data_IF_905881614784
#
_entry.id   IF_905881614784
#
_cell.length_a   1.000
_cell.length_b   1.000
_cell.length_c   1.000
_cell.angle_alpha   90.00
_cell.angle_beta   90.00
_cell.angle_gamma   90.00
#
_symmetry.space_group_name_H-M   'P 1'
#
loop_
_entity.id
_entity.type
_entity.pdbx_description
1 polymer ?
#
# COMPACT_ATOMS: atom_id res chain seq x y z
N UNK A 1 54.43 17.79 19.18
CA UNK A 1 52.97 17.59 19.06
C UNK A 1 52.05 18.13 17.94
N UNK A 2 52.75 18.01 16.70
CA UNK A 2 52.31 17.87 15.70
C UNK A 2 51.49 16.65 14.80
N UNK A 3 52.17 15.69 15.26
CA UNK A 3 51.75 14.34 13.91
C UNK A 3 50.98 13.88 15.37
N UNK A 4 50.57 13.90 15.93
CA UNK A 4 49.24 13.29 16.60
C UNK A 4 47.38 13.99 15.97
N UNK A 5 47.91 15.36 15.80
CA UNK A 5 46.62 16.47 15.89
C UNK A 5 45.83 15.75 13.94
N UNK A 6 47.03 15.52 13.55
CA UNK A 6 46.51 15.09 11.75
C UNK A 6 45.94 13.64 11.60
N UNK A 7 46.48 12.74 12.02
CA UNK A 7 45.71 11.15 12.12
C UNK A 7 43.87 11.50 12.76
N UNK A 8 43.88 11.90 13.50
CA UNK A 8 42.32 11.98 14.43
C UNK A 8 41.48 12.66 13.38
N UNK A 9 41.82 13.74 11.98
CA UNK A 9 41.02 14.37 11.46
C UNK A 9 40.87 13.56 10.49
N UNK A 10 41.37 12.66 9.92
CA UNK A 10 41.76 11.88 8.80
C UNK A 10 40.61 11.13 9.22
N UNK A 11 40.57 10.49 10.80
CA UNK A 11 39.81 9.12 11.09
C UNK A 11 38.68 9.80 11.24
N UNK A 12 38.22 10.78 11.94
CA UNK A 12 36.83 11.08 11.93
C UNK A 12 36.34 11.89 10.58
N UNK A 13 37.21 12.00 9.57
CA UNK A 13 36.64 12.46 8.19
C UNK A 13 36.30 11.12 7.37
N UNK A 14 36.73 9.84 7.32
CA UNK A 14 36.52 8.77 7.04
C UNK A 14 35.17 8.47 7.33
N UNK A 15 35.08 8.80 8.96
CA UNK A 15 33.85 7.75 9.84
C UNK A 15 32.81 8.73 9.28
N UNK A 16 32.86 10.37 9.02
CA UNK A 16 31.26 11.29 8.48
C UNK A 16 31.27 10.62 6.74
N UNK A 17 32.14 9.84 6.11
CA UNK A 17 31.73 9.88 4.44
C UNK A 17 31.51 7.95 4.72
N UNK A 18 31.59 7.61 5.67
CA UNK A 18 30.69 6.50 6.01
C UNK A 18 29.56 6.49 6.20
N UNK A 19 29.11 7.33 7.00
CA UNK A 19 27.73 7.58 7.89
C UNK A 19 27.01 8.00 6.52
N UNK A 20 27.39 9.28 5.77
CA UNK A 20 26.76 9.31 4.39
C UNK A 20 26.45 8.66 3.45
N UNK A 21 27.23 7.42 3.24
CA UNK A 21 27.01 6.91 2.11
C UNK A 21 26.18 5.89 2.84
N UNK A 22 25.72 5.26 4.12
CA UNK A 22 25.14 4.28 4.99
C UNK A 22 23.66 4.41 5.21
N UNK A 23 23.17 5.84 4.87
CA UNK A 23 22.50 6.65 5.16
C UNK A 23 21.38 6.87 3.47
N UNK A 24 22.11 6.53 2.61
CA UNK A 24 21.59 6.54 1.33
C UNK A 24 21.55 5.31 0.90
N UNK A 25 21.40 4.34 1.27
CA UNK A 25 21.37 3.00 1.16
C UNK A 25 20.77 2.03 2.40
N UNK A 26 19.24 2.70 2.89
CA UNK A 26 18.58 2.06 3.84
C UNK A 26 18.43 0.71 3.20
N UNK A 27 18.77 -0.29 3.45
CA UNK A 27 17.74 -1.59 2.70
C UNK A 27 16.62 -1.31 4.12
N UNK A 28 15.51 -1.05 3.62
CA UNK A 28 14.11 -0.69 3.77
C UNK A 28 13.99 -2.32 5.11
N UNK A 29 13.74 -2.12 5.99
CA UNK A 29 13.73 -3.33 6.72
C UNK A 29 12.23 -4.12 6.46
N UNK A 30 12.57 -6.11 5.82
CA UNK A 30 11.57 -6.89 5.24
C UNK A 30 11.19 -6.94 6.33
N UNK A 31 10.09 -5.73 6.92
CA UNK A 31 8.57 -6.07 7.80
C UNK A 31 7.93 -5.68 6.59
N UNK A 32 6.75 -6.18 6.44
CA UNK A 32 5.59 -5.91 5.39
C UNK A 32 5.18 -4.07 5.04
N UNK A 33 5.07 -4.49 3.78
CA UNK A 33 4.77 -2.49 3.36
C UNK A 33 3.59 -2.11 4.40
N UNK A 34 3.78 -0.75 4.73
CA UNK A 34 2.99 0.17 5.51
C UNK A 34 1.62 0.35 4.67
N UNK A 35 0.05 0.05 4.98
CA UNK A 35 -0.92 0.39 4.54
C UNK A 35 -1.10 2.21 4.74
N UNK A 36 -1.27 2.90 4.08
CA UNK A 36 -1.39 4.27 4.06
C UNK A 36 -3.01 4.95 4.32
N UNK A 37 -2.76 5.41 4.86
CA UNK A 37 -4.69 6.10 4.99
C UNK A 37 -4.90 6.60 3.48
N UNK A 38 -6.36 6.53 2.75
CA UNK A 38 -6.85 6.73 1.75
C UNK A 38 -6.97 8.37 1.45
N UNK A 39 -7.35 9.41 2.16
CA UNK A 39 -6.75 10.92 2.89
C UNK A 39 -5.67 11.24 2.01
N UNK A 40 -4.27 10.52 2.18
CA UNK A 40 -3.05 10.83 1.91
C UNK A 40 -3.12 10.65 -0.01
N UNK A 41 -3.96 10.41 -0.47
CA UNK A 41 -3.53 9.65 -1.81
C UNK A 41 -2.99 10.67 -2.88
N UNK A 42 -3.87 11.98 -2.83
CA UNK A 42 -3.90 12.88 -3.42
C UNK A 42 -2.45 14.23 -3.16
N UNK A 43 -1.63 13.72 -2.02
CA UNK A 43 -0.91 14.77 -1.73
C UNK A 43 0.57 13.71 -1.54
N UNK A 44 0.24 12.26 -1.83
CA UNK A 44 1.56 11.40 -1.63
C UNK A 44 2.63 11.54 -2.65
N UNK A 45 3.51 11.87 -2.40
CA UNK A 45 5.10 11.88 -2.97
C UNK A 45 5.53 10.89 -3.52
N UNK A 46 6.35 11.24 -4.85
CA UNK A 46 6.88 10.18 -5.53
C UNK A 46 7.79 8.97 -4.50
N UNK A 47 8.16 9.38 -3.94
CA UNK A 47 9.44 8.92 -2.87
C UNK A 47 8.76 7.81 -1.78
N UNK A 48 7.22 7.88 -1.61
CA UNK A 48 7.21 7.70 -0.11
C UNK A 48 6.50 6.62 -1.08
N UNK A 49 6.43 5.98 -2.26
CA UNK A 49 5.73 5.41 -3.62
C UNK A 49 6.39 3.78 -3.46
N UNK A 50 5.90 2.52 -4.02
CA UNK A 50 6.98 1.20 -3.94
C UNK A 50 6.95 1.69 -6.18
N UNK A 51 7.56 0.52 -6.06
CA UNK A 51 8.10 0.31 -7.35
C UNK A 51 6.83 -0.88 -7.50
N UNK A 52 6.96 -1.59 -8.85
CA UNK A 52 6.22 -3.13 -9.56
C UNK A 52 6.63 -4.50 -8.47
N UNK A 53 7.83 -4.30 -8.42
CA UNK A 53 8.81 -5.52 -8.13
C UNK A 53 8.75 -5.64 -6.54
N UNK A 54 8.73 -4.15 -5.96
CA UNK A 54 8.64 -4.59 -4.55
C UNK A 54 6.85 -4.72 -3.78
N UNK A 55 5.72 -4.33 -4.58
CA UNK A 55 4.82 -4.55 -4.42
C UNK A 55 4.15 -6.01 -4.40
N UNK A 56 4.59 -6.49 -5.95
CA UNK A 56 4.65 -7.75 -6.04
C UNK A 56 5.30 -8.67 -5.24
N UNK A 57 6.34 -8.52 -4.08
CA UNK A 57 6.96 -9.21 -3.56
C UNK A 57 6.29 -8.79 -2.00
N UNK A 58 5.00 -7.45 -1.38
CA UNK A 58 4.91 -7.75 -0.42
C UNK A 58 3.33 -8.74 -1.30
N UNK A 59 3.04 -8.64 -2.14
CA UNK A 59 1.37 -9.53 -2.62
C UNK A 59 1.86 -11.01 -2.23
N UNK A 60 2.97 -11.63 -2.86
CA UNK A 60 3.65 -12.58 -2.40
C UNK A 60 3.74 -13.41 -1.08
N UNK A 61 4.14 -12.32 -0.14
CA UNK A 61 4.13 -12.63 0.82
C UNK A 61 3.27 -12.83 1.99
N UNK A 62 2.61 -11.51 1.28
CA UNK A 62 1.07 -11.52 2.15
C UNK A 62 0.32 -13.29 1.90
N UNK A 63 0.11 -13.39 3.04
CA UNK A 63 -0.42 -14.89 3.56
C UNK A 63 -2.09 -14.87 2.93
N UNK A 64 -2.68 -13.54 2.72
CA UNK A 64 -4.22 -13.64 2.65
C UNK A 64 -4.15 -13.01 0.66
N UNK A 65 -3.29 -12.80 0.05
CA UNK A 65 -3.01 -12.81 -1.36
C UNK A 65 -3.19 -14.06 -1.84
N UNK A 66 -4.05 -14.16 -2.41
CA UNK A 66 -4.38 -15.38 -3.63
C UNK A 66 -3.13 -15.20 -5.13
N UNK A 67 -3.05 -16.72 -5.08
CA UNK A 67 -2.28 -16.63 -6.93
C UNK A 67 -3.23 -15.95 -8.16
N UNK A 68 -5.03 -15.70 -7.77
CA UNK A 68 -5.74 -14.90 -8.70
C UNK A 68 -4.98 -13.35 -8.26
N UNK A 69 -5.10 -12.95 -6.93
CA UNK A 69 -5.25 -11.72 -6.88
C UNK A 69 -3.47 -11.19 -7.60
N UNK A 70 -2.43 -12.10 -7.38
CA UNK A 70 -1.39 -11.62 -7.62
C UNK A 70 -1.32 -11.76 -9.43
N UNK A 71 -2.08 -12.45 -10.32
CA UNK A 71 -1.63 -12.75 -11.35
C UNK A 71 -2.48 -11.65 -12.08
N UNK A 72 -3.78 -11.57 -11.39
CA UNK A 72 -4.67 -10.27 -11.22
C UNK A 72 -4.07 -8.73 -11.54
N UNK A 73 -2.74 -8.50 -10.80
CA UNK A 73 -2.24 -7.08 -10.29
C UNK A 73 -0.89 -7.11 -11.58
N UNK A 74 -0.25 -8.39 -11.85
CA UNK A 74 0.75 -9.06 -13.03
C UNK A 74 0.21 -8.00 -14.77
N UNK A 75 -1.05 -8.42 -14.82
CA UNK A 75 -1.53 -8.35 -15.98
C UNK A 75 -2.53 -7.10 -16.34
N UNK A 76 -2.66 -6.37 -15.02
CA UNK A 76 -2.79 -4.79 -14.66
C UNK A 76 -2.11 -4.00 -14.46
N UNK A 77 -0.88 -4.04 -14.30
CA UNK A 77 0.86 -3.44 -14.51
C UNK A 77 0.88 -3.58 -15.74
N UNK A 78 1.53 -5.04 -16.76
CA UNK A 78 1.65 -4.99 -17.89
C UNK A 78 0.87 -4.29 -18.66
N UNK A 79 -0.68 -4.16 -18.64
CA UNK A 79 -1.66 -3.06 -19.70
C UNK A 79 -1.43 -1.84 -19.25
N UNK A 80 -0.95 -1.23 -17.69
CA UNK A 80 -1.15 -0.01 -17.68
C UNK A 80 0.03 0.84 -18.12
N UNK A 81 1.39 -0.07 -18.07
CA UNK A 81 2.50 0.42 -18.82
C UNK A 81 2.85 0.32 -20.02
N UNK A 82 1.98 -0.22 -20.68
CA UNK A 82 2.08 -0.43 -22.48
C UNK A 82 1.04 0.84 -22.94
N UNK A 83 -0.08 1.30 -22.15
CA UNK A 83 -0.69 2.30 -22.03
C UNK A 83 0.55 3.83 -21.90
N UNK A 84 0.76 3.59 -21.04
CA UNK A 84 1.64 4.96 -20.60
C UNK A 84 2.72 4.90 -21.63
N UNK A 85 3.69 4.19 -21.96
CA UNK A 85 4.75 3.65 -22.98
C UNK A 85 4.66 4.23 -24.28
N UNK A 86 3.24 4.71 -24.47
CA UNK A 86 2.85 5.05 -26.42
C UNK A 86 2.67 6.54 -26.29
N UNK A 87 2.45 6.73 -24.89
CA UNK A 87 2.54 8.34 -25.31
C UNK A 87 2.63 9.15 -23.77
N UNK A 88 3.42 8.71 -22.83
CA UNK A 88 3.17 9.24 -21.05
C UNK A 88 4.61 9.76 -20.78
N UNK A 89 4.76 11.13 -20.68
CA UNK A 89 6.22 11.07 -19.87
C UNK A 89 6.01 10.77 -18.11
N UNK A 90 5.27 10.02 -18.00
CA UNK A 90 4.90 9.65 -16.72
C UNK A 90 5.17 8.47 -16.86
N UNK A 91 5.38 8.44 -14.66
CA UNK A 91 6.04 7.05 -14.47
C UNK A 91 5.06 6.35 -13.26
N UNK A 92 4.92 5.33 -13.85
CA UNK A 92 4.09 4.00 -12.47
C UNK A 92 4.37 3.57 -11.29
N UNK A 93 3.78 4.66 -10.03
CA UNK A 93 4.17 3.54 -8.90
C UNK A 93 3.20 2.99 -8.51
N UNK A 94 3.08 2.22 -7.06
CA UNK A 94 1.94 1.52 -6.83
C UNK A 94 2.22 1.80 -5.07
N UNK A 95 0.96 1.45 -4.26
CA UNK A 95 1.00 1.94 -2.65
C UNK A 95 -0.36 0.70 -2.49
N UNK A 96 -0.08 0.62 -1.10
CA UNK A 96 -0.60 -0.02 -0.27
C UNK A 96 -1.91 0.86 0.69
N UNK A 97 -3.22 1.01 0.23
CA UNK A 97 -4.13 2.02 0.62
C UNK A 97 -5.03 1.24 1.78
N UNK A 98 -5.33 1.46 2.94
CA UNK A 98 -5.99 1.30 3.79
C UNK A 98 -7.17 1.82 3.62
N UNK A 99 -8.33 1.32 3.94
CA UNK A 99 -10.25 2.78 4.25
C UNK A 99 -10.47 2.61 5.48
N UNK A 100 -11.50 2.68 6.05
CA UNK A 100 -11.60 3.29 7.18
C UNK A 100 -11.89 1.90 7.86
N UNK A 101 -11.39 1.54 8.71
CA UNK A 101 -11.44 0.79 9.67
C UNK A 101 -12.98 -0.05 10.24
N UNK A 102 -13.78 -0.88 10.52
CA UNK A 102 -14.88 -1.05 11.03
C UNK A 102 -14.25 -1.76 12.31
N UNK A 103 -14.70 -0.86 13.52
CA UNK A 103 -14.58 -1.40 14.70
C UNK A 103 -15.96 -2.24 15.82
N UNK A 104 -15.63 -3.24 16.49
CA UNK A 104 -16.51 -4.04 17.02
C UNK A 104 -16.62 -4.55 17.96
N UNK A 105 -17.25 -4.79 18.86
CA UNK A 105 -16.86 -5.81 20.41
C UNK A 105 -17.83 -6.97 20.40
N UNK A 106 -17.44 -7.82 20.31
CA UNK A 106 -18.20 -9.23 21.17
C UNK A 106 -17.84 -9.91 22.61
N UNK A 107 -18.44 -10.03 23.12
CA UNK A 107 -17.97 -10.21 24.64
C UNK A 107 -17.39 -9.04 25.46
N UNK A 108 -15.66 -9.96 25.62
CA UNK A 108 -14.51 -9.33 26.25
C UNK A 108 -13.42 -8.90 24.65
N UNK A 109 -13.89 -9.75 24.04
CA UNK A 109 -13.06 -9.26 23.04
C UNK A 109 -13.38 -7.97 21.54
N UNK A 110 -12.62 -7.08 21.75
CA UNK A 110 -12.78 -6.01 20.58
C UNK A 110 -11.77 -6.51 19.26
N UNK A 111 -12.69 -6.54 17.75
CA UNK A 111 -12.22 -6.28 16.37
C UNK A 111 -12.21 -5.57 15.66
N UNK A 112 -10.85 -5.47 14.81
CA UNK A 112 -11.16 -4.51 13.90
C UNK A 112 -10.85 -5.07 12.18
N UNK A 113 -11.52 -4.39 11.72
CA UNK A 113 -11.57 -5.11 10.06
C UNK A 113 -11.49 -3.68 8.97
N UNK A 114 -10.03 -3.55 7.98
CA UNK A 114 -9.56 -2.67 7.64
C UNK A 114 -9.55 -3.07 6.12
N UNK A 115 -10.47 -2.60 5.38
CA UNK A 115 -10.03 -3.02 3.70
C UNK A 115 -8.34 -1.91 3.44
N UNK A 116 -7.92 -3.41 2.56
CA UNK A 116 -6.59 -2.79 1.99
C UNK A 116 -6.67 -3.23 0.46
N UNK A 117 -5.79 -2.64 -0.03
CA UNK A 117 -6.17 -2.32 -1.85
C UNK A 117 -4.36 -1.72 -1.82
N UNK A 118 -3.88 -2.46 -3.41
CA UNK A 118 -2.63 -2.65 -3.77
C UNK A 118 -3.39 -1.22 -4.93
N UNK A 119 -2.71 -0.22 -5.20
CA UNK A 119 -3.29 0.97 -5.80
C UNK A 119 -2.11 1.14 -6.89
N UNK A 120 -2.18 1.61 -8.54
CA UNK A 120 -1.35 2.16 -8.97
C UNK A 120 -1.98 3.77 -9.38
N UNK A 121 -0.34 4.67 -9.34
CA UNK A 121 -0.50 5.69 -9.66
C UNK A 121 0.29 6.27 -10.50
N UNK A 122 -0.39 6.98 -11.48
CA UNK A 122 0.50 8.21 -12.29
C UNK A 122 1.14 9.49 -12.14
N UNK A 123 2.31 9.58 -12.14
CA UNK A 123 2.92 10.69 -11.70
C UNK A 123 3.71 11.34 -12.69
N UNK A 124 3.32 12.69 -13.18
CA UNK A 124 4.20 13.24 -14.25
C UNK A 124 5.03 14.21 -13.46
N UNK A 125 5.10 14.26 -12.28
CA UNK A 125 6.42 15.01 -11.30
C UNK A 125 6.17 14.28 -9.86
N UNK A 126 7.31 15.05 -8.92
CA UNK A 126 7.45 13.99 -7.67
C UNK A 126 6.80 14.25 -6.44
N UNK A 127 6.10 15.20 -6.54
CA UNK A 127 5.50 15.89 -6.13
C UNK A 127 3.64 15.33 -5.34
N UNK A 128 3.31 14.56 -5.95
CA UNK A 128 1.80 14.02 -6.13
C UNK A 128 1.11 13.65 -7.21
N UNK A 129 0.72 12.40 -7.16
CA UNK A 129 -0.16 11.61 -8.57
C UNK A 129 -1.09 12.67 -8.75
N UNK A 130 -1.03 12.32 -10.57
CA UNK A 130 -2.05 12.63 -11.41
C UNK A 130 -3.26 11.82 -11.35
N UNK A 131 -3.23 10.40 -11.21
CA UNK A 131 -4.52 9.91 -11.37
C UNK A 131 -4.06 8.81 -11.12
N UNK A 132 -4.84 7.78 -10.37
CA UNK A 132 -5.46 6.47 -10.21
C UNK A 132 -5.53 6.05 -11.34
N UNK A 133 -4.27 4.55 -11.54
CA UNK A 133 -4.71 3.92 -12.99
C UNK A 133 -5.49 2.45 -12.49
N UNK A 134 -5.04 2.21 -11.69
CA UNK A 134 -4.73 0.68 -11.17
C UNK A 134 -6.06 0.37 -9.60
N UNK A 135 -6.50 -0.29 -9.29
CA UNK A 135 -6.97 -0.60 -8.21
C UNK A 135 -7.19 -2.97 -8.39
N UNK A 136 -5.81 -3.04 -7.31
CA UNK A 136 -5.84 -4.77 -7.33
C UNK A 136 -6.83 -4.84 -6.34
N UNK A 137 -7.23 -6.12 -6.80
CA UNK A 137 -8.39 -6.84 -5.90
C UNK A 137 -8.08 -7.17 -4.19
N UNK A 138 -8.50 -6.36 -3.97
CA UNK A 138 -8.49 -6.11 -2.37
C UNK A 138 -8.95 -7.22 -1.55
N UNK A 139 -8.25 -7.01 -0.21
CA UNK A 139 -8.64 -8.23 1.11
C UNK A 139 -8.90 -7.38 2.14
N UNK A 140 -9.50 -7.78 3.32
CA UNK A 140 -10.10 -7.98 4.61
C UNK A 140 -8.37 -8.18 5.55
N UNK A 141 -7.81 -6.92 6.20
CA UNK A 141 -6.92 -7.08 7.32
C UNK A 141 -8.01 -7.24 8.06
N UNK A 142 -7.94 -8.57 9.61
CA UNK A 142 -8.42 -8.65 10.52
C UNK A 142 -7.57 -8.62 11.77
N UNK A 143 -7.68 -7.49 12.85
CA UNK A 143 -6.54 -6.97 13.76
C UNK A 143 -7.68 -7.20 15.27
N UNK A 144 -6.86 -7.14 16.55
CA UNK A 144 -7.52 -7.51 17.92
C UNK A 144 -6.97 -8.63 18.17
N UNK A 145 -7.82 -8.73 19.97
CA UNK A 145 -7.40 -9.75 20.70
C UNK A 145 -7.56 -11.09 20.00
N UNK A 146 -8.40 -11.68 19.32
CA UNK A 146 -8.52 -13.28 18.85
C UNK A 146 -8.61 -12.75 17.34
N UNK A 147 -7.17 -13.89 16.90
CA UNK A 147 -7.58 -13.74 15.55
C UNK A 147 -9.08 -14.45 14.57
N UNK A 148 -8.99 -13.47 13.60
CA UNK A 148 -10.45 -13.42 13.23
C UNK A 148 -10.55 -14.36 11.49
N UNK A 149 -11.29 -14.30 11.06
CA UNK A 149 -11.14 -14.53 10.00
C UNK A 149 -12.65 -14.10 8.46
N UNK A 150 -12.72 -13.16 7.95
CA UNK A 150 -13.53 -12.53 6.57
C UNK A 150 -14.12 -13.82 5.73
N UNK A 151 -15.23 -13.78 5.54
CA UNK A 151 -15.77 -15.25 4.20
C UNK A 151 -16.89 -14.23 4.16
N UNK A 152 -16.43 -13.36 2.15
CA UNK A 152 -17.71 -12.67 2.00
C UNK A 152 -16.81 -12.09 0.77
N UNK A 153 -18.05 -11.31 0.39
CA UNK A 153 -17.61 -10.60 -1.10
C UNK A 153 -16.38 -8.95 -0.75
N UNK A 154 -15.35 -8.65 -1.50
CA UNK A 154 -15.34 -7.49 -1.79
C UNK A 154 -15.31 -6.79 -3.10
N UNK A 155 -15.88 -6.28 -3.24
CA UNK A 155 -15.73 -5.27 -4.50
C UNK A 155 -15.25 -4.18 -4.43
N UNK A 156 -14.42 -3.58 -5.64
CA UNK A 156 -14.19 -2.17 -5.84
C UNK A 156 -14.74 -2.02 -7.48
N UNK A 157 -14.46 -0.86 -7.75
CA UNK A 157 -15.04 -0.11 -9.35
C UNK A 157 -14.48 0.93 -9.44
N UNK A 158 -12.83 1.13 -9.81
CA UNK A 158 -12.79 2.45 -10.38
C UNK A 158 -13.29 2.99 -11.36
N UNK A 159 -14.24 4.63 -10.86
CA UNK A 159 -14.68 5.01 -12.07
C UNK A 159 -14.22 5.89 -12.89
N UNK A 160 -13.01 6.50 -12.41
CA UNK A 160 -12.32 7.18 -13.35
C UNK A 160 -10.86 7.67 -12.52
N UNK A 161 -9.89 8.32 -13.18
CA UNK A 161 -8.50 8.57 -12.42
C UNK A 161 -8.33 9.47 -11.12
N UNK A 162 -9.27 9.73 -10.40
CA UNK A 162 -9.59 10.55 -9.00
C UNK A 162 -10.95 9.69 -8.27
N UNK A 163 -11.27 8.53 -8.61
CA UNK A 163 -12.69 8.02 -7.97
C UNK A 163 -12.70 6.63 -7.47
N UNK A 164 -13.14 6.01 -6.85
CA UNK A 164 -13.53 5.01 -6.65
C UNK A 164 -14.63 4.25 -5.58
N UNK A 165 -15.37 3.77 -6.06
CA UNK A 165 -16.32 2.41 -4.76
C UNK A 165 -15.30 1.22 -4.54
N UNK A 166 -16.20 1.25 -3.11
CA UNK A 166 -15.41 -0.05 -2.95
C UNK A 166 -16.60 -0.44 -1.70
N UNK A 167 -17.01 -1.77 -1.23
CA UNK A 167 -17.58 -2.26 -0.57
C UNK A 167 -17.92 -3.71 -0.56
N UNK A 168 -17.96 -4.32 0.45
CA UNK A 168 -17.97 -5.27 1.75
C UNK A 168 -18.98 -5.91 2.16
N UNK A 169 -19.03 -7.03 1.83
CA UNK A 169 -20.25 -7.68 2.45
C UNK A 169 -19.95 -9.44 3.02
N UNK A 170 -20.50 -9.47 4.19
CA UNK A 170 -19.92 -11.57 4.50
C UNK A 170 -20.43 -11.19 6.10
N UNK A 171 -19.36 -12.89 6.39
CA UNK A 171 -19.44 -12.85 7.88
C UNK A 171 -17.95 -13.09 8.53
N UNK A 172 -17.56 -12.68 10.08
CA UNK A 172 -16.89 -13.02 10.58
C UNK A 172 -16.80 -14.07 11.41
N UNK A 173 -15.68 -14.40 10.93
CA UNK A 173 -15.55 -15.63 12.19
C UNK A 173 -14.02 -16.07 13.21
N UNK A 174 -14.20 -16.43 14.26
CA UNK A 174 -12.97 -17.09 15.05
C UNK A 174 -12.41 -18.17 14.66
N UNK A 175 -11.33 -18.35 14.64
CA UNK A 175 -10.16 -19.98 13.99
C UNK A 175 -10.84 -21.17 13.89
N UNK A 176 -12.27 -21.07 15.08
CA UNK A 176 -13.06 -22.48 15.12
C UNK A 176 -14.27 -22.22 13.99
N UNK A 177 -14.54 -21.56 13.51
CA UNK A 177 -15.60 -21.37 12.44
C UNK A 177 -16.60 -20.76 13.57
N UNK A 178 -16.61 -20.50 14.44
CA UNK A 178 -17.84 -19.85 15.07
C UNK A 178 -18.29 -18.09 14.69
N UNK A 179 -19.44 -18.30 14.84
CA UNK A 179 -19.80 -17.03 13.55
C UNK A 179 -20.05 -15.94 14.84
N UNK A 180 -19.08 -14.99 14.36
CA UNK A 180 -19.53 -13.65 15.17
C UNK A 180 -20.29 -12.56 14.78
N UNK A 181 -20.30 -12.02 13.60
CA UNK A 181 -21.80 -11.07 13.02
C UNK A 181 -21.14 -10.92 11.61
N UNK A 182 -22.49 -10.89 11.06
CA UNK A 182 -22.57 -10.23 9.68
C UNK A 182 -22.00 -8.49 9.31
N UNK A 183 -21.24 -8.06 8.37
CA UNK A 183 -20.36 -6.83 7.97
C UNK A 183 -21.25 -6.64 6.39
N UNK A 184 -21.94 -5.76 6.72
CA UNK A 184 -21.96 -4.88 5.17
C UNK A 184 -21.59 -3.22 5.77
N UNK A 185 -20.68 -2.85 4.69
CA UNK A 185 -20.45 -1.57 4.62
C UNK A 185 -20.21 -1.31 3.04
N UNK A 186 -20.52 0.19 2.69
CA UNK A 186 -19.63 0.79 1.29
C UNK A 186 -19.02 1.69 1.73
N UNK A 187 -18.56 2.09 0.34
CA UNK A 187 -17.89 3.95 0.21
C UNK A 187 -17.53 3.86 -0.98
N UNK A 188 -16.54 5.11 -0.86
CA UNK A 188 -16.29 6.47 -1.97
C UNK A 188 -14.98 6.71 -1.70
N UNK A 189 -14.00 6.87 -2.61
CA UNK A 189 -13.20 7.67 -2.33
C UNK A 189 -13.66 8.40 -3.61
N UNK A 190 -13.08 10.00 -3.77
CA UNK A 190 -13.09 10.93 -4.54
C UNK A 190 -12.11 11.90 -4.22
N UNK A 191 -11.14 12.68 -5.25
CA UNK A 191 -10.61 13.82 -4.88
C UNK A 191 -10.36 14.95 -6.05
N UNK A 192 -10.56 15.55 -6.29
CA UNK A 192 -10.59 17.11 -6.59
C UNK A 192 -9.30 17.42 -7.38
N UNK A 193 -8.36 16.85 -6.66
CA UNK A 193 -7.00 16.70 -7.00
C UNK A 193 -6.44 15.54 -7.67
N UNK A 194 -7.36 15.16 -8.27
CA UNK A 194 -6.30 13.93 -9.27
C UNK A 194 -7.38 14.41 -10.48
N UNK A 195 -6.96 14.01 -11.75
CA UNK A 195 -7.22 13.91 -13.06
C UNK A 195 -8.25 12.39 -13.33
N UNK A 196 -8.83 13.22 -13.50
CA UNK A 196 -10.59 12.11 -14.06
C UNK A 196 -9.87 11.17 -15.30
N UNK A 197 -9.34 11.30 -16.22
CA UNK A 197 -8.99 10.78 -17.29
C UNK A 197 -7.36 10.33 -17.21
#
# INVERSE_FOLDING_TARGET
MKKFITSIIVIIFIIFLGVITFLKNSPRKTEGMEALKYEQLATLPIEETYDYEEILKDMELNELATTEMVDNFKTQHETNTKLTSTNSTGTIRYIKLAMNSHRFTKGFNKYELTPIFYVGLNYTSDTQPNKIISIAKPYISTTGAAKCVFDGSIFYKLENGHSFYYGISGAIYIKTKTFVKNIDFDGRYFSDSLNAD
#
